data_IF_844274493783
#
_entry.id   IF_844274493783
#
_cell.length_a   1.000
_cell.length_b   1.000
_cell.length_c   1.000
_cell.angle_alpha   90.00
_cell.angle_beta   90.00
_cell.angle_gamma   90.00
#
_symmetry.space_group_name_H-M   'P 1'
#
loop_
_entity.id
_entity.type
_entity.pdbx_description
1 polymer ?
#
# COMPACT_ATOMS: atom_id res chain seq x y z
N UNK A 1 -5.74 4.44 33.89
CA UNK A 1 -5.94 5.16 32.69
C UNK A 1 -4.88 4.56 31.87
N UNK A 2 -5.05 2.87 30.97
CA UNK A 2 -3.80 2.64 30.04
C UNK A 2 -4.43 3.14 28.72
N UNK A 3 -3.54 4.57 28.06
CA UNK A 3 -3.51 4.64 26.76
C UNK A 3 -3.69 3.41 25.65
N UNK A 4 -4.49 3.46 25.23
CA UNK A 4 -4.62 2.37 24.37
C UNK A 4 -4.04 1.59 23.05
N UNK A 5 -3.14 2.96 22.88
CA UNK A 5 -2.28 2.94 21.50
C UNK A 5 -0.46 2.89 21.65
N UNK A 6 0.23 2.18 23.09
CA UNK A 6 1.42 2.47 23.56
C UNK A 6 2.23 1.51 23.31
N UNK A 7 3.49 1.27 22.99
CA UNK A 7 3.99 0.52 23.04
C UNK A 7 3.83 -0.87 24.44
N UNK A 8 3.96 -0.07 25.35
CA UNK A 8 3.80 -1.27 26.69
C UNK A 8 2.40 -1.37 26.55
N UNK A 9 1.29 -1.02 25.85
CA UNK A 9 -0.09 -2.00 25.51
C UNK A 9 -0.21 -2.77 24.61
N UNK A 10 0.56 -2.73 23.78
CA UNK A 10 0.83 -3.90 22.63
C UNK A 10 1.71 -5.14 23.59
N UNK A 11 2.35 -4.82 24.51
CA UNK A 11 3.36 -5.91 24.76
C UNK A 11 2.43 -6.26 26.64
N UNK A 12 1.48 -5.31 26.88
CA UNK A 12 0.61 -5.59 28.08
C UNK A 12 0.95 -5.23 29.00
N UNK A 13 2.31 -4.52 29.31
CA UNK A 13 2.95 -4.25 30.37
C UNK A 13 2.93 -2.73 31.08
N UNK A 14 3.40 -2.84 32.52
CA UNK A 14 3.26 -1.16 32.87
C UNK A 14 4.74 -0.46 32.13
N UNK A 15 4.57 0.95 32.15
CA UNK A 15 5.57 1.67 31.73
C UNK A 15 6.63 1.43 32.66
N UNK A 16 7.00 1.23 33.78
CA UNK A 16 8.24 0.90 34.84
C UNK A 16 8.22 -0.64 34.89
N UNK A 17 7.89 -1.07 33.65
CA UNK A 17 8.33 -3.02 33.78
C UNK A 17 9.86 -2.59 33.32
N UNK A 18 10.53 -3.69 34.77
CA UNK A 18 11.76 -4.33 34.33
C UNK A 18 11.80 -4.61 32.89
N UNK A 19 13.84 -5.05 32.66
CA UNK A 19 14.13 -5.42 31.26
C UNK A 19 13.59 -7.13 31.37
N UNK A 20 14.14 -7.83 32.24
CA UNK A 20 12.99 -9.19 32.40
C UNK A 20 11.31 -9.61 32.22
N UNK A 21 10.93 -8.63 32.77
CA UNK A 21 9.40 -8.63 32.47
C UNK A 21 9.09 -8.39 31.04
N UNK A 22 9.71 -7.08 30.56
CA UNK A 22 10.01 -6.79 29.10
C UNK A 22 9.84 -8.17 28.28
N UNK A 23 11.04 -8.93 28.47
CA UNK A 23 11.44 -10.05 28.09
C UNK A 23 10.34 -11.02 27.79
N UNK A 24 9.93 -11.47 29.42
CA UNK A 24 8.94 -12.75 29.72
C UNK A 24 7.59 -12.05 28.78
N UNK A 25 7.11 -10.44 29.01
CA UNK A 25 5.78 -10.49 28.05
C UNK A 25 6.70 -10.29 26.65
N UNK A 26 7.16 -10.47 26.14
CA UNK A 26 7.39 -10.79 24.74
C UNK A 26 7.25 -12.08 24.35
N UNK A 27 7.99 -12.85 24.56
CA UNK A 27 8.23 -14.47 24.61
C UNK A 27 6.33 -14.78 24.61
N UNK A 28 5.77 -14.47 25.85
CA UNK A 28 4.61 -14.48 25.90
C UNK A 28 3.30 -14.77 25.01
N UNK A 29 3.19 -13.22 24.31
CA UNK A 29 2.94 -12.90 23.39
C UNK A 29 3.40 -12.99 22.07
N UNK A 30 4.67 -13.30 22.13
CA UNK A 30 5.22 -14.22 20.89
C UNK A 30 4.30 -15.31 20.38
N UNK A 31 3.85 -16.44 21.81
CA UNK A 31 3.35 -17.38 21.23
C UNK A 31 1.84 -17.76 21.83
N UNK A 32 1.24 -16.36 22.27
CA UNK A 32 -0.09 -15.94 21.93
C UNK A 32 -0.48 -15.93 20.44
N UNK A 33 0.09 -15.01 19.77
CA UNK A 33 -0.23 -14.57 18.77
C UNK A 33 0.87 -15.25 17.24
N UNK A 34 0.97 -16.63 17.21
CA UNK A 34 1.15 -17.37 16.65
C UNK A 34 0.29 -17.80 15.38
N UNK A 35 0.62 -16.99 14.41
CA UNK A 35 -0.35 -17.43 12.77
C UNK A 35 -1.06 -16.00 12.75
N UNK A 36 -0.81 -14.96 13.59
CA UNK A 36 -1.62 -13.56 13.03
C UNK A 36 0.04 -12.59 13.19
N UNK A 37 0.14 -12.92 12.04
CA UNK A 37 1.69 -11.92 11.36
C UNK A 37 1.47 -10.52 11.61
N UNK A 38 0.64 -10.18 11.49
CA UNK A 38 0.54 -8.64 11.49
C UNK A 38 0.62 -7.94 13.15
N UNK A 39 -0.24 -8.73 14.45
CA UNK A 39 0.00 -8.49 15.37
C UNK A 39 1.07 -8.97 16.21
N UNK A 40 2.15 -9.63 15.34
CA UNK A 40 3.39 -10.38 15.92
C UNK A 40 4.43 -9.37 15.64
N UNK A 41 4.29 -8.51 14.24
CA UNK A 41 4.62 -7.31 13.68
C UNK A 41 4.90 -6.38 14.36
N UNK A 42 3.97 -5.79 15.36
CA UNK A 42 3.72 -4.76 16.38
C UNK A 42 4.18 -5.32 17.63
N UNK A 43 4.14 -6.53 18.07
CA UNK A 43 4.78 -6.98 19.43
C UNK A 43 6.26 -6.84 18.96
N UNK A 44 7.26 -7.49 18.00
CA UNK A 44 8.43 -7.61 17.62
C UNK A 44 9.13 -5.77 17.80
N UNK A 45 8.16 -4.59 17.35
CA UNK A 45 8.76 -3.35 17.03
C UNK A 45 8.66 -3.11 18.73
N UNK A 46 7.83 -2.89 19.40
CA UNK A 46 7.40 -2.97 20.68
C UNK A 46 8.50 -3.51 21.43
N UNK A 47 9.46 -5.09 21.51
CA UNK A 47 10.29 -5.69 22.02
C UNK A 47 11.80 -4.81 21.58
N UNK A 48 11.59 -4.66 20.78
CA UNK A 48 12.91 -3.87 20.05
C UNK A 48 13.18 -2.76 20.38
N UNK A 49 12.22 -1.63 20.95
CA UNK A 49 12.17 -0.70 21.21
C UNK A 49 12.44 -0.83 22.62
N UNK A 50 11.86 -1.21 23.36
CA UNK A 50 12.15 -1.28 24.84
C UNK A 50 12.98 -1.89 25.56
N UNK A 51 13.61 -3.23 24.84
CA UNK A 51 14.50 -3.99 25.54
C UNK A 51 15.94 -2.98 25.39
N UNK A 52 15.83 -1.46 24.57
CA UNK A 52 17.07 -1.04 24.63
C UNK A 52 17.08 0.08 25.51
N UNK A 53 17.66 0.78 26.98
CA UNK A 53 17.51 1.30 27.76
C UNK A 53 17.48 3.32 26.85
N UNK A 54 18.22 3.37 25.35
CA UNK A 54 18.33 4.66 25.08
C UNK A 54 16.75 4.69 24.29
N UNK A 55 16.97 3.65 23.40
CA UNK A 55 15.57 3.84 22.37
C UNK A 55 14.18 3.96 23.45
N UNK A 56 13.84 2.98 24.55
CA UNK A 56 13.19 3.62 25.23
C UNK A 56 12.95 5.15 26.08
N UNK A 57 14.35 4.80 26.55
CA UNK A 57 14.13 6.77 26.81
C UNK A 57 13.91 7.74 25.75
N UNK A 58 14.07 7.44 24.56
CA UNK A 58 13.73 8.28 23.37
C UNK A 58 12.18 8.37 23.23
N UNK A 59 11.72 7.04 23.02
CA UNK A 59 10.34 6.75 22.77
C UNK A 59 9.65 7.72 24.31
N UNK A 60 9.72 7.33 25.59
CA UNK A 60 9.36 8.12 26.59
C UNK A 60 9.12 9.53 26.18
N UNK A 61 10.46 10.25 26.33
CA UNK A 61 10.25 11.95 25.62
C UNK A 61 9.44 11.88 24.62
N UNK A 62 9.20 11.28 23.28
CA UNK A 62 8.37 11.37 22.22
C UNK A 62 6.69 11.17 22.83
N UNK A 63 6.55 10.54 23.94
CA UNK A 63 5.31 10.03 24.38
C UNK A 63 5.04 10.98 25.49
N UNK A 64 5.87 11.90 26.56
CA UNK A 64 5.54 12.80 27.20
C UNK A 64 5.06 14.08 26.42
N UNK A 65 5.90 14.67 25.29
CA UNK A 65 5.61 15.08 24.45
C UNK A 65 4.46 15.88 23.51
N UNK A 66 4.04 14.34 22.93
CA UNK A 66 2.70 13.98 22.36
C UNK A 66 1.28 14.53 23.71
N UNK A 67 2.21 14.01 25.22
CA UNK A 67 1.04 13.52 25.83
C UNK A 67 0.49 15.51 26.38
N UNK A 68 1.95 16.03 26.74
CA UNK A 68 1.63 18.17 26.75
C UNK A 68 0.96 18.30 25.51
N UNK A 69 1.40 17.83 24.20
CA UNK A 69 0.60 19.10 23.38
C UNK A 69 -0.89 18.53 23.43
N UNK A 70 -1.10 17.36 23.80
CA UNK A 70 -2.86 17.06 24.15
C UNK A 70 -3.78 17.74 24.70
N UNK A 71 -2.47 18.22 25.99
CA UNK A 71 -2.85 19.10 27.22
C UNK A 71 -3.67 20.39 26.64
N UNK A 72 -2.40 20.76 26.05
CA UNK A 72 -2.31 21.90 25.46
C UNK A 72 -3.69 22.55 24.36
N UNK A 73 -4.16 21.71 23.73
CA UNK A 73 -5.22 21.87 23.31
C UNK A 73 -6.34 21.40 23.46
N UNK A 74 -6.67 20.59 24.71
CA UNK A 74 -7.98 20.20 25.42
C UNK A 74 -7.85 21.70 26.63
N UNK A 75 -7.21 22.64 26.06
CA UNK A 75 -7.47 23.84 27.27
C UNK A 75 -7.62 24.66 26.34
N UNK A 76 -7.69 24.68 25.54
CA UNK A 76 -7.99 25.87 24.29
C UNK A 76 -9.26 25.55 23.82
N UNK A 77 -10.30 24.49 23.71
CA UNK A 77 -11.57 24.74 23.51
C UNK A 77 -12.31 24.15 24.63
N UNK A 78 -12.33 24.91 25.76
CA UNK A 78 -13.70 25.35 26.69
C UNK A 78 -14.18 26.52 25.81
N UNK A 79 -14.84 26.08 24.30
CA UNK A 79 -16.27 27.44 24.00
C UNK A 79 -17.09 25.80 24.13
N UNK A 80 -18.33 25.86 24.87
CA UNK A 80 -19.75 25.35 24.64
C UNK A 80 -19.85 24.20 24.37
N UNK A 81 -20.81 23.42 25.41
CA UNK A 81 -21.30 21.74 24.64
C UNK A 81 -22.88 22.01 23.51
N UNK A 82 -21.92 21.00 22.48
CA UNK A 82 -22.18 20.61 21.28
C UNK A 82 -23.67 19.72 21.70
N UNK A 83 -24.43 20.25 22.31
CA UNK A 83 -26.06 19.11 21.73
C UNK A 83 -26.53 19.44 20.54
N UNK A 84 -26.21 18.33 19.71
CA UNK A 84 -27.20 18.32 18.65
C UNK A 84 -26.50 16.80 17.76
N UNK A 85 -26.05 15.75 18.23
CA UNK A 85 -25.60 14.98 17.41
C UNK A 85 -27.05 13.77 17.44
N UNK A 86 -28.31 13.77 18.61
CA UNK A 86 -29.27 13.16 18.33
C UNK A 86 -30.35 13.34 16.88
N UNK A 87 -30.64 14.33 16.93
CA UNK A 87 -31.11 14.74 15.50
C UNK A 87 -30.80 13.97 14.54
N UNK A 88 -29.48 14.01 13.71
CA UNK A 88 -29.58 13.67 13.07
C UNK A 88 -29.47 12.42 12.53
N UNK A 89 -29.23 11.52 13.63
CA UNK A 89 -29.04 10.29 13.99
C UNK A 89 -30.72 9.46 13.82
N UNK A 90 -31.47 10.19 14.25
CA UNK A 90 -33.02 10.15 13.43
C UNK A 90 -33.50 10.24 12.55
N UNK A 91 -33.32 11.43 11.92
CA UNK A 91 -33.82 11.90 10.48
C UNK A 91 -33.07 10.79 8.87
N UNK A 92 -31.93 9.92 10.30
CA UNK A 92 -31.51 8.43 9.00
C UNK A 92 -32.23 7.57 8.87
N UNK A 93 -32.64 7.39 10.31
CA UNK A 93 -33.36 5.90 11.18
C UNK A 93 -34.68 5.94 9.89
N UNK A 94 -35.45 7.44 9.65
CA UNK A 94 -36.58 7.12 8.92
C UNK A 94 -36.62 7.42 7.71
N UNK A 95 -35.59 7.86 6.81
CA UNK A 95 -34.77 7.31 5.85
C UNK A 95 -34.71 6.29 5.32
N UNK A 96 -34.11 5.09 6.03
CA UNK A 96 -34.33 3.49 5.79
C UNK A 96 -35.34 3.12 6.02
N UNK A 97 -36.19 3.68 6.97
CA UNK A 97 -37.66 2.78 6.90
C UNK A 97 -38.57 3.28 5.68
N UNK A 98 -38.49 4.48 5.14
CA UNK A 98 -39.07 4.90 4.28
C UNK A 98 -38.33 4.24 2.86
N UNK A 99 -37.44 3.93 3.01
CA UNK A 99 -36.67 3.12 1.53
C UNK A 99 -37.20 1.51 1.66
N UNK A 100 -37.27 0.77 2.78
CA UNK A 100 -37.62 -0.36 2.82
C UNK A 100 -38.90 -0.64 2.62
N UNK A 101 -40.09 0.64 3.01
CA UNK A 101 -41.46 -0.07 2.54
C UNK A 101 -41.18 0.64 1.12
N UNK A 102 -41.00 1.49 0.77
CA UNK A 102 -41.00 1.68 -1.36
C UNK A 102 -40.44 0.95 -2.12
N UNK A 103 -39.35 -0.28 -1.27
CA UNK A 103 -39.12 -1.27 -2.44
C UNK A 103 -40.05 -2.63 -2.15
N UNK A 104 -40.67 -1.96 -1.06
CA UNK A 104 -41.59 -3.46 -0.79
C UNK A 104 -42.96 -3.53 -1.39
N UNK A 105 -43.57 -2.02 -1.66
CA UNK A 105 -44.06 -2.09 -2.59
C UNK A 105 -44.24 -2.19 -3.92
N UNK A 106 -43.36 -1.70 -4.94
CA UNK A 106 -43.29 -2.01 -6.02
C UNK A 106 -42.66 -3.00 -6.47
N UNK A 107 -42.64 -4.29 -5.72
CA UNK A 107 -42.14 -5.65 -5.95
C UNK A 107 -42.98 -6.49 -6.61
N UNK A 108 -44.58 -5.76 -6.12
CA UNK A 108 -45.68 -6.93 -6.30
C UNK A 108 -45.76 -6.79 -7.57
N UNK A 109 -45.33 -8.14 -8.52
CA UNK A 109 -46.12 -8.60 -9.56
C UNK A 109 -46.82 -9.63 -9.36
N UNK A 110 -48.13 -9.66 -9.85
CA UNK A 110 -48.87 -10.87 -10.09
C UNK A 110 -48.28 -11.80 -10.79
N UNK A 111 -48.69 -13.00 -9.83
CA UNK A 111 -48.36 -14.43 -10.26
C UNK A 111 -49.22 -14.74 -11.56
N UNK A 112 -48.01 -15.44 -12.11
CA UNK A 112 -48.45 -16.08 -13.57
C UNK A 112 -49.32 -17.39 -12.71
N UNK A 113 -50.06 -17.98 -13.89
CA UNK A 113 -51.27 -19.25 -13.21
C UNK A 113 -50.47 -20.69 -14.04
N UNK A 114 -50.11 -21.35 -12.86
CA UNK A 114 -49.98 -22.47 -13.42
C UNK A 114 -50.76 -23.05 -14.85
N UNK A 115 -50.39 -24.12 -15.55
CA UNK A 115 -50.71 -25.40 -16.50
C UNK A 115 -49.66 -26.08 -17.01
N UNK A 116 -49.88 -27.40 -15.90
CA UNK A 116 -49.65 -28.82 -16.82
C UNK A 116 -48.74 -29.42 -17.59
N UNK A 117 -48.64 -30.48 -17.21
CA UNK A 117 -47.12 -31.23 -17.74
C UNK A 117 -47.09 -32.17 -19.09
N UNK A 118 -46.15 -32.15 -20.03
CA UNK A 118 -46.80 -33.75 -20.97
C UNK A 118 -45.33 -34.18 -21.12
N UNK A 119 -45.19 -35.74 -21.33
CA UNK A 119 -44.16 -36.56 -21.04
C UNK A 119 -43.54 -37.17 -22.55
N UNK A 120 -42.21 -37.28 -22.35
CA UNK A 120 -41.30 -37.93 -23.36
C UNK A 120 -41.18 -38.07 -24.53
N UNK A 121 -40.10 -38.12 -25.09
CA UNK A 121 -39.15 -39.73 -25.06
C UNK A 121 -38.05 -39.05 -24.98
N UNK A 122 -36.94 -40.40 -25.06
CA UNK A 122 -35.61 -40.41 -25.40
C UNK A 122 -35.73 -41.70 -26.65
N UNK A 123 -34.56 -41.57 -27.22
CA UNK A 123 -33.32 -42.23 -27.30
C UNK A 123 -31.99 -41.89 -27.70
N UNK A 124 -31.02 -41.86 -27.67
CA UNK A 124 -29.83 -42.98 -27.22
C UNK A 124 -29.41 -43.84 -29.36
N UNK A 125 -28.49 -43.59 -29.18
CA UNK A 125 -27.23 -44.19 -29.95
C UNK A 125 -25.86 -42.69 -29.40
N UNK A 126 -25.13 -43.79 -28.88
CA UNK A 126 -23.97 -45.18 -29.19
C UNK A 126 -23.02 -44.22 -30.42
N UNK A 127 -21.71 -44.63 -30.58
CA UNK A 127 -20.64 -45.39 -29.69
C UNK A 127 -19.14 -44.96 -30.87
N UNK A 128 -18.02 -45.06 -30.02
CA UNK A 128 -16.79 -44.99 -30.85
C UNK A 128 -15.61 -43.92 -30.92
N UNK A 129 -14.91 -43.80 -30.10
CA UNK A 129 -13.70 -45.02 -29.82
C UNK A 129 -12.56 -44.53 -30.45
N UNK A 130 -11.15 -44.43 -29.78
CA UNK A 130 -10.10 -44.70 -30.26
C UNK A 130 -9.02 -43.19 -30.32
N UNK A 131 -8.09 -42.80 -29.79
CA UNK A 131 -6.93 -43.46 -29.46
C UNK A 131 -5.75 -42.59 -28.91
N UNK A 132 -5.22 -42.81 -27.40
CA UNK A 132 -4.23 -43.05 -27.33
C UNK A 132 -2.79 -41.79 -27.91
N UNK A 133 -2.28 -41.46 -27.13
CA UNK A 133 -0.54 -41.00 -27.09
C UNK A 133 0.58 -41.24 -27.04
N UNK A 134 1.97 -40.47 -26.41
CA UNK A 134 2.88 -39.85 -27.60
C UNK A 134 3.87 -40.69 -28.03
N UNK A 135 4.89 -40.08 -28.90
CA UNK A 135 6.46 -40.22 -28.39
C UNK A 135 7.58 -39.07 -29.36
N UNK A 136 8.29 -39.07 -27.91
CA UNK A 136 9.39 -38.13 -28.67
C UNK A 136 10.91 -39.42 -28.54
N UNK A 137 11.85 -39.45 -28.45
CA UNK A 137 13.03 -38.39 -28.13
C UNK A 137 14.52 -38.29 -29.28
N UNK A 138 14.96 -37.28 -28.93
CA UNK A 138 17.02 -37.23 -29.15
C UNK A 138 17.42 -37.42 -30.27
N UNK A 139 18.77 -37.23 -30.46
CA UNK A 139 19.99 -36.63 -29.38
C UNK A 139 21.23 -35.58 -30.62
N UNK A 140 21.57 -34.88 -29.62
CA UNK A 140 22.90 -34.21 -28.91
C UNK A 140 23.72 -33.62 -29.67
N UNK A 141 24.67 -32.65 -29.60
CA UNK A 141 25.94 -33.13 -29.23
C UNK A 141 26.54 -31.62 -28.66
N UNK A 142 27.60 -31.98 -28.01
CA UNK A 142 28.25 -31.32 -27.08
C UNK A 142 29.40 -30.12 -28.39
N UNK A 143 30.32 -29.65 -28.35
CA UNK A 143 31.25 -29.27 -27.33
C UNK A 143 31.55 -27.44 -26.57
N UNK A 144 32.21 -26.79 -26.03
CA UNK A 144 32.90 -25.89 -25.94
C UNK A 144 34.39 -25.98 -26.19
N UNK A 145 35.11 -25.38 -25.89
CA UNK A 145 35.20 -23.53 -25.74
C UNK A 145 37.00 -23.75 -26.24
N UNK A 146 37.26 -22.14 -27.37
CA UNK A 146 38.34 -21.42 -27.07
C UNK A 146 38.03 -20.34 -27.91
N UNK A 147 38.98 -18.80 -27.81
CA UNK A 147 40.27 -18.36 -27.62
C UNK A 147 40.20 -17.06 -27.72
N UNK A 148 40.69 -16.23 -26.68
CA UNK A 148 40.83 -14.81 -27.23
C UNK A 148 42.47 -15.33 -27.27
N UNK A 149 42.84 -13.85 -27.39
CA UNK A 149 42.49 -12.50 -28.17
C UNK A 149 43.18 -11.95 -29.73
N UNK A 150 42.13 -10.41 -29.93
CA UNK A 150 42.63 -9.87 -31.25
C UNK A 150 41.91 -8.62 -31.25
N UNK A 151 42.78 -7.54 -30.74
CA UNK A 151 42.52 -5.76 -30.99
C UNK A 151 42.73 -5.65 -32.37
N UNK A 152 42.08 -4.63 -32.56
CA UNK A 152 42.19 -3.54 -33.96
C UNK A 152 41.20 -3.47 -34.62
N UNK A 153 40.64 -1.81 -35.56
CA UNK A 153 40.82 -1.73 -36.49
C UNK A 153 38.67 -1.78 -36.47
N UNK A 154 38.24 -0.64 -36.06
CA UNK A 154 37.29 0.72 -36.49
C UNK A 154 36.93 0.00 -38.40
N UNK A 155 35.80 -0.78 -38.47
CA UNK A 155 35.28 -0.56 -40.04
C UNK A 155 33.71 0.37 -39.89
N UNK A 156 33.45 1.34 -39.83
CA UNK A 156 31.93 1.94 -40.34
C UNK A 156 31.33 0.81 -41.35
N UNK A 157 30.75 0.17 -40.94
CA UNK A 157 29.43 -0.73 -41.90
C UNK A 157 28.45 0.24 -42.04
N UNK A 158 27.87 1.49 -42.74
CA UNK A 158 26.36 1.48 -42.59
C UNK A 158 25.94 0.32 -43.40
N UNK A 159 25.16 -0.08 -42.24
CA UNK A 159 24.14 -1.09 -42.60
C UNK A 159 22.66 -0.48 -42.42
N UNK A 160 22.36 0.15 -43.22
CA UNK A 160 20.49 0.80 -43.76
C UNK A 160 19.91 -0.24 -42.59
N UNK A 161 19.26 0.03 -41.61
CA UNK A 161 18.52 -0.28 -41.00
C UNK A 161 17.27 0.29 -41.28
N UNK A 162 16.14 -0.67 -41.66
CA UNK A 162 15.07 -0.64 -41.93
C UNK A 162 14.06 0.45 -40.53
N UNK A 163 13.16 1.25 -40.82
CA UNK A 163 12.47 1.77 -40.25
C UNK A 163 11.67 0.77 -38.86
N UNK A 164 12.15 0.41 -38.09
CA UNK A 164 11.46 -0.10 -37.20
C UNK A 164 11.12 0.91 -36.79
N UNK A 165 9.70 0.77 -36.73
CA UNK A 165 8.46 1.95 -35.83
C UNK A 165 9.04 1.60 -34.49
N UNK A 166 9.94 2.27 -34.04
CA UNK A 166 10.32 2.72 -32.49
C UNK A 166 8.73 3.53 -31.93
N UNK A 167 8.00 2.87 -31.88
CA UNK A 167 6.85 3.57 -30.95
C UNK A 167 7.84 4.23 -29.61
N UNK A 168 8.03 5.51 -30.00
CA UNK A 168 8.89 6.41 -28.67
C UNK A 168 7.44 6.45 -28.09
N UNK A 169 7.40 6.14 -26.80
CA UNK A 169 6.46 6.31 -26.19
C UNK A 169 7.14 7.45 -25.09
N UNK A 170 6.50 8.50 -25.44
CA UNK A 170 6.51 10.20 -25.23
C UNK A 170 6.39 10.39 -23.49
N UNK A 171 7.21 9.76 -22.68
CA UNK A 171 7.54 9.65 -21.14
C UNK A 171 6.63 11.12 -21.16
N UNK A 172 5.48 11.02 -20.54
CA UNK A 172 4.64 12.39 -20.39
C UNK A 172 5.55 13.01 -19.09
N UNK A 173 5.86 14.06 -19.24
CA UNK A 173 6.86 14.93 -18.41
C UNK A 173 5.93 15.96 -18.15
N UNK A 174 6.26 16.76 -16.51
CA UNK A 174 5.64 17.51 -15.64
C UNK A 174 6.22 18.93 -16.61
N UNK A 175 5.62 19.99 -17.45
CA UNK A 175 6.04 21.13 -17.27
C UNK A 175 6.65 22.15 -16.27
N UNK A 176 7.09 22.91 -16.79
CA UNK A 176 7.89 24.06 -15.77
C UNK A 176 7.15 24.88 -14.94
N UNK A 177 7.54 24.66 -13.53
CA UNK A 177 7.30 25.02 -12.22
C UNK A 177 6.75 26.65 -11.87
N UNK A 178 5.76 26.94 -12.38
CA UNK A 178 4.69 28.18 -11.98
C UNK A 178 5.31 28.54 -10.72
N UNK A 179 5.39 30.58 -11.12
CA UNK A 179 5.50 31.01 -9.41
C UNK A 179 4.56 30.42 -8.35
N UNK A 180 4.74 30.64 -7.30
CA UNK A 180 4.06 29.77 -6.13
C UNK A 180 3.95 28.59 -6.05
N UNK A 181 2.85 28.86 -5.25
CA UNK A 181 1.92 27.32 -4.78
C UNK A 181 1.46 26.53 -6.06
N UNK A 182 1.47 25.49 -6.47
CA UNK A 182 0.38 24.98 -7.64
C UNK A 182 0.60 23.33 -7.38
N UNK A 183 -1.17 23.23 -6.87
CA UNK A 183 -1.14 21.49 -6.49
C UNK A 183 -1.16 20.93 -8.14
N UNK A 184 -1.57 21.18 -9.03
CA UNK A 184 -1.08 20.45 -10.07
C UNK A 184 -0.16 20.32 -11.14
N UNK A 185 1.08 21.16 -10.79
CA UNK A 185 2.45 20.88 -10.74
C UNK A 185 2.41 19.66 -9.25
N UNK A 186 2.32 19.82 -8.37
CA UNK A 186 2.57 19.15 -7.25
C UNK A 186 2.24 17.18 -7.87
N UNK A 187 0.54 17.54 -8.26
CA UNK A 187 0.08 15.88 -8.29
C UNK A 187 1.03 14.79 -9.24
N UNK A 188 1.65 15.93 -10.28
CA UNK A 188 2.62 15.29 -10.51
C UNK A 188 3.59 13.83 -10.17
N UNK A 189 3.90 14.42 -8.99
CA UNK A 189 4.81 13.95 -8.25
C UNK A 189 4.19 12.86 -7.08
N UNK A 190 3.08 13.26 -6.77
CA UNK A 190 2.17 12.45 -5.96
C UNK A 190 1.30 11.02 -6.75
N UNK A 191 1.59 9.65 -6.35
CA UNK A 191 1.44 8.73 -6.28
C UNK A 191 0.44 8.13 -5.50
N UNK A 192 -0.39 7.37 -6.03
CA UNK A 192 -1.57 6.58 -4.98
C UNK A 192 -0.39 4.72 -4.75
N UNK A 193 -0.30 4.72 -3.96
CA UNK A 193 -0.12 3.34 -3.56
C UNK A 193 -1.01 2.34 -3.34
N UNK A 194 -1.19 1.05 -3.67
CA UNK A 194 -2.25 0.16 -3.80
C UNK A 194 -1.16 -0.76 -3.41
N UNK A 195 -2.24 -1.74 -2.65
CA UNK A 195 -1.49 -3.19 -2.34
C UNK A 195 -3.03 -4.02 -2.06
N UNK A 196 -2.85 -5.72 -2.23
CA UNK A 196 -4.30 -6.18 -2.35
C UNK A 196 -5.83 -5.51 -1.43
N UNK A 197 -4.68 -5.22 0.12
CA UNK A 197 -6.16 -4.74 0.97
C UNK A 197 -5.67 -3.52 1.68
N UNK A 198 -4.87 -2.83 1.13
CA UNK A 198 -4.44 -1.56 1.63
C UNK A 198 -3.97 -0.64 0.55
N UNK A 199 -3.98 0.93 1.03
CA UNK A 199 -4.36 1.97 -0.41
C UNK A 199 -3.21 2.69 0.76
N UNK A 200 -2.65 3.96 0.14
CA UNK A 200 -1.44 4.78 0.54
C UNK A 200 -1.23 5.78 -0.72
N UNK A 201 -0.61 6.96 0.21
CA UNK A 201 0.21 7.91 -1.01
C UNK A 201 1.83 7.90 -0.98
N UNK A 202 2.13 8.30 -2.09
CA UNK A 202 3.89 8.60 -1.85
C UNK A 202 3.95 9.61 -2.50
N UNK A 203 4.97 10.21 -2.45
CA UNK A 203 5.94 11.17 -3.36
C UNK A 203 7.21 11.15 -3.97
N UNK A 204 7.37 10.91 -5.18
CA UNK A 204 8.17 11.10 -6.23
C UNK A 204 9.63 11.88 -5.73
N UNK A 205 10.86 11.36 -5.12
CA UNK A 205 11.55 12.28 -4.44
C UNK A 205 12.91 12.44 -5.47
N UNK A 206 12.98 11.14 -6.56
CA UNK A 206 14.08 10.88 -7.40
C UNK A 206 13.44 10.26 -8.31
N UNK A 207 14.37 9.95 -9.54
CA UNK A 207 13.85 8.79 -11.02
C UNK A 207 13.59 7.46 -10.05
N UNK A 208 12.56 7.16 -10.52
CA UNK A 208 11.74 6.16 -10.07
C UNK A 208 11.63 5.82 -8.23
N UNK A 209 12.21 6.49 -7.61
CA UNK A 209 12.11 6.48 -6.38
C UNK A 209 10.88 7.41 -5.42
N UNK A 210 10.59 6.47 -4.77
CA UNK A 210 8.98 7.14 -4.25
C UNK A 210 9.23 7.42 -2.67
N UNK A 211 9.29 8.15 -1.88
CA UNK A 211 8.67 7.52 -0.52
C UNK A 211 7.56 7.93 0.16
N UNK A 212 7.25 7.17 0.95
CA UNK A 212 6.25 7.20 1.44
C UNK A 212 5.91 6.71 2.97
N UNK A 213 5.02 6.25 3.67
CA UNK A 213 5.02 5.91 5.71
C UNK A 213 5.23 4.74 5.32
N UNK A 214 6.04 4.15 5.94
CA UNK A 214 6.05 2.12 6.15
C UNK A 214 4.94 1.70 6.39
N UNK A 215 3.84 2.82 7.51
CA UNK A 215 2.48 1.77 7.90
C UNK A 215 1.43 1.14 6.39
N UNK A 216 1.74 2.61 5.51
CA UNK A 216 1.06 1.96 3.98
C UNK A 216 1.30 0.76 3.40
N UNK A 217 2.92 0.29 3.76
CA UNK A 217 3.09 -1.03 3.46
C UNK A 217 2.77 -2.48 3.89
N UNK A 218 2.81 -2.05 4.83
CA UNK A 218 2.28 -3.39 6.16
C UNK A 218 3.22 -4.21 6.70
N UNK A 219 4.68 -4.17 5.84
CA UNK A 219 5.50 -4.82 6.02
C UNK A 219 5.23 -5.91 5.34
N UNK A 220 4.59 -5.87 3.83
CA UNK A 220 4.21 -6.96 3.12
C UNK A 220 5.42 -6.98 1.91
N UNK A 221 5.77 -7.82 1.34
CA UNK A 221 6.07 -8.14 0.04
C UNK A 221 5.91 -7.22 -0.92
N UNK A 222 6.90 -7.23 -1.52
CA UNK A 222 6.75 -6.93 -2.97
C UNK A 222 5.62 -6.79 -4.15
N UNK A 223 5.13 -8.44 -3.52
CA UNK A 223 4.27 -8.91 -4.61
C UNK A 223 3.18 -8.10 -4.33
N UNK A 224 2.48 -7.82 -5.92
CA UNK A 224 1.35 -6.56 -6.14
C UNK A 224 1.16 -5.34 -5.41
N UNK A 225 2.13 -5.31 -4.82
CA UNK A 225 2.46 -3.54 -4.81
C UNK A 225 2.55 -2.75 -5.81
N UNK A 226 1.67 -1.85 -6.58
CA UNK A 226 1.85 -1.01 -7.40
C UNK A 226 1.89 0.67 -7.10
N UNK A 227 2.32 1.44 -7.36
CA UNK A 227 2.37 2.64 -7.40
C UNK A 227 1.42 3.28 -8.63
N UNK A 228 0.85 4.51 -8.68
CA UNK A 228 -0.02 4.49 -9.43
C UNK A 228 -0.36 6.44 -9.87
N UNK A 229 0.34 6.71 -10.60
CA UNK A 229 0.81 8.45 -11.13
C UNK A 229 -0.18 9.13 -10.66
N UNK A 230 -0.59 9.93 -10.16
CA UNK A 230 -2.05 10.43 -9.82
C UNK A 230 -2.51 11.34 -11.02
N UNK A 231 -1.54 11.98 -11.91
CA UNK A 231 -1.90 12.85 -12.90
C UNK A 231 -2.33 11.82 -14.61
N UNK A 232 -0.99 10.69 -14.68
CA UNK A 232 -1.32 9.76 -15.98
C UNK A 232 -2.07 8.53 -15.22
N UNK A 233 -2.42 8.37 -14.16
CA UNK A 233 -2.61 7.00 -14.16
C UNK A 233 -2.02 5.76 -14.26
N UNK A 234 -0.56 6.19 -14.86
CA UNK A 234 0.41 5.23 -15.01
C UNK A 234 0.66 4.33 -13.96
N UNK A 235 0.50 2.82 -14.58
CA UNK A 235 0.34 1.79 -12.70
C UNK A 235 2.20 1.46 -13.01
N UNK A 236 3.10 1.39 -12.17
CA UNK A 236 4.16 0.62 -12.16
C UNK A 236 4.35 -0.17 -10.79
N UNK A 237 5.27 -1.53 -11.09
CA UNK A 237 5.65 -2.49 -9.88
C UNK A 237 6.73 -1.71 -9.23
N UNK A 238 6.25 -1.89 -7.70
CA UNK A 238 7.39 -2.00 -7.49
C UNK A 238 8.67 -2.83 -6.96
N UNK A 239 9.78 -3.29 -7.26
CA UNK A 239 10.42 -4.35 -7.36
C UNK A 239 11.32 -4.26 -5.66
N UNK A 240 11.48 -3.25 -5.34
CA UNK A 240 12.46 -3.26 -3.59
C UNK A 240 11.94 -2.02 -3.10
N UNK A 241 12.16 -2.41 -1.87
CA UNK A 241 11.70 -0.92 -0.70
C UNK A 241 13.08 -1.14 -0.34
N UNK A 242 13.49 0.36 0.61
CA UNK A 242 14.12 0.24 2.60
C UNK A 242 13.34 1.16 3.05
N UNK A 243 13.46 0.78 4.51
CA UNK A 243 13.17 1.57 5.37
C UNK A 243 14.04 2.13 5.65
N UNK A 244 13.82 3.30 6.50
CA UNK A 244 14.57 4.59 7.17
C UNK A 244 14.16 3.70 9.10
N UNK A 245 15.68 3.22 9.24
CA UNK A 245 15.45 3.11 10.56
C UNK A 245 14.56 3.96 11.38
N UNK A 246 14.31 3.86 12.81
CA UNK A 246 13.49 4.75 14.08
C UNK A 246 12.54 5.95 13.21
N UNK A 247 12.19 5.51 11.76
CA UNK A 247 11.02 6.46 11.40
C UNK A 247 10.42 5.92 10.44
N UNK A 248 9.30 6.28 10.38
CA UNK A 248 7.72 5.84 10.02
C UNK A 248 7.90 5.71 8.06
N UNK A 249 8.98 5.98 7.91
CA UNK A 249 9.11 6.18 6.40
C UNK A 249 10.22 4.88 5.32
N UNK A 250 9.41 4.87 4.31
CA UNK A 250 9.89 4.00 3.46
C UNK A 250 10.03 4.75 1.91
N UNK A 251 11.51 3.89 1.48
CA UNK A 251 11.74 4.13 0.06
C UNK A 251 11.67 2.66 -0.92
N UNK A 252 10.32 3.02 -1.74
CA UNK A 252 10.06 2.70 -2.42
C UNK A 252 11.01 2.57 -3.95
N UNK A 253 11.52 2.12 -4.83
CA UNK A 253 11.78 2.21 -5.85
C UNK A 253 11.01 1.07 -7.19
N UNK A 254 10.48 1.96 -7.95
CA UNK A 254 9.25 1.71 -8.87
C UNK A 254 9.38 1.75 -10.52
N UNK A 255 10.53 1.13 -11.26
CA UNK A 255 11.12 1.14 -12.76
C UNK A 255 10.35 1.89 -13.30
N UNK A 256 10.44 2.92 -14.49
CA UNK A 256 9.26 3.30 -15.05
C UNK A 256 8.15 3.98 -14.29
N UNK A 257 8.48 4.62 -13.54
CA UNK A 257 7.64 5.36 -12.68
C UNK A 257 7.47 6.68 -13.05
N UNK A 258 8.96 7.02 -13.39
CA UNK A 258 9.16 8.62 -14.46
C UNK A 258 10.04 9.44 -13.56
N UNK A 259 10.37 10.59 -13.58
CA UNK A 259 11.32 11.49 -12.73
C UNK A 259 10.77 13.08 -12.33
N UNK A 260 9.67 13.19 -12.74
CA UNK A 260 8.93 14.51 -11.78
C UNK A 260 9.36 14.49 -10.43
N UNK A 261 9.99 14.15 -9.81
CA UNK A 261 9.98 14.27 -8.34
C UNK A 261 9.82 15.51 -8.07
N UNK A 262 9.64 15.94 -6.71
CA UNK A 262 9.92 16.88 -5.99
C UNK A 262 10.84 18.09 -5.30
N UNK A 263 11.07 18.80 -5.05
CA UNK A 263 12.19 19.75 -4.81
C UNK A 263 12.25 19.43 -3.24
N UNK A 264 13.39 19.09 -2.51
CA UNK A 264 13.25 19.57 -1.11
C UNK A 264 13.67 20.96 -0.47
N UNK A 265 12.32 21.26 0.39
CA UNK A 265 12.47 22.31 0.70
C UNK A 265 13.38 21.95 2.57
N UNK A 266 13.48 23.22 3.29
CA UNK A 266 14.03 23.24 4.21
C UNK A 266 13.08 23.49 5.13
N UNK A 267 12.72 22.56 6.21
CA UNK A 267 11.67 22.68 7.13
C UNK A 267 12.16 24.11 8.48
N UNK A 268 13.44 23.87 8.71
CA UNK A 268 14.13 25.12 9.30
C UNK A 268 13.44 26.38 8.53
N UNK A 269 12.98 27.02 7.41
CA UNK A 269 12.63 27.64 6.86
C UNK A 269 11.23 28.25 7.05
N UNK A 270 10.68 26.67 7.43
CA UNK A 270 9.13 27.24 7.78
C UNK A 270 8.87 28.10 9.30
N UNK A 271 7.81 28.60 9.08
CA UNK A 271 7.00 29.71 9.81
C UNK A 271 5.72 29.70 10.40
N UNK A 272 5.33 29.34 11.77
CA UNK A 272 4.16 28.90 12.08
C UNK A 272 3.13 30.44 11.60
N UNK A 273 1.99 29.77 10.84
CA UNK A 273 1.06 30.20 10.20
C UNK A 273 1.59 30.53 8.35
N UNK A 274 2.86 30.13 8.33
CA UNK A 274 3.22 29.36 6.68
C UNK A 274 1.68 28.46 5.86
N UNK A 275 1.13 28.47 4.85
CA UNK A 275 0.24 28.26 4.16
C UNK A 275 1.35 26.75 3.60
N UNK A 276 0.28 25.11 3.96
CA UNK A 276 1.05 24.20 3.41
C UNK A 276 -0.15 23.14 2.69
#
# INVERSE_FOLDING_TARGET
MSSPNTLYAALGIAPEATAEAIEAAFLEREQALQGNSDALSLVRVAYDTLRHPERRAAYERKLKQQLAVSETIDSEYDVAPQRNSRARNWLFLILVVACTAGLFWFNKKPAPKLATPVVASRPAVEAGAGETPPSPPTPAEAATPNEAPAAIASRETTVSAAPTLATTQVMQSRGAKPPGFDAHYVAWSVFAIRQRNRSGSGVMIGPDRILTNCHVLAGGATNGLVVINSTTDKVSKVEKYARLDDEDACLLLAPGAGSDSIAWGSWAALRQGDTV
#
